data_IF_419138740226
#
_entry.id   IF_419138740226
#
_cell.length_a   1.000
_cell.length_b   1.000
_cell.length_c   1.000
_cell.angle_alpha   90.00
_cell.angle_beta   90.00
_cell.angle_gamma   90.00
#
_symmetry.space_group_name_H-M   'P 1'
#
loop_
_entity.id
_entity.type
_entity.pdbx_description
1 polymer ?
#
# COMPACT_ATOMS: atom_id res chain seq x y z
N UNK A 1 16.98 0.24 -10.79
CA UNK A 1 16.81 0.83 -9.60
C UNK A 1 15.99 1.92 -8.91
N UNK A 2 15.75 2.65 -9.88
CA UNK A 2 15.06 4.04 -9.88
C UNK A 2 13.49 4.06 -10.12
N UNK A 3 13.16 3.42 -11.08
CA UNK A 3 11.96 2.20 -11.33
C UNK A 3 11.16 1.38 -9.79
N UNK A 4 12.15 0.97 -8.87
CA UNK A 4 11.57 0.22 -7.73
C UNK A 4 11.59 1.65 -7.05
N UNK A 5 12.49 2.11 -6.49
CA UNK A 5 12.36 3.49 -5.68
C UNK A 5 10.99 4.55 -5.67
N UNK A 6 10.64 4.73 -7.36
CA UNK A 6 9.74 5.69 -6.89
C UNK A 6 8.12 4.87 -7.41
N UNK A 7 7.79 3.47 -7.14
CA UNK A 7 6.98 2.46 -7.19
C UNK A 7 6.89 2.12 -5.28
N UNK A 8 7.87 1.98 -4.93
CA UNK A 8 8.05 1.63 -3.19
C UNK A 8 7.45 3.32 -2.71
N UNK A 9 8.02 4.43 -3.43
CA UNK A 9 7.35 5.89 -2.55
C UNK A 9 6.30 6.20 -3.14
N UNK A 10 5.80 5.72 -3.75
CA UNK A 10 4.29 5.81 -4.12
C UNK A 10 2.94 4.41 -3.35
N UNK A 11 3.87 3.49 -3.30
CA UNK A 11 3.07 2.71 -2.57
C UNK A 11 3.01 3.06 -1.20
N UNK A 12 3.88 3.41 -0.46
CA UNK A 12 4.37 3.88 0.50
C UNK A 12 3.25 5.39 0.77
N UNK A 13 3.21 5.92 -0.02
CA UNK A 13 2.32 7.33 0.02
C UNK A 13 0.67 7.19 -0.15
N UNK A 14 0.52 6.27 -0.70
CA UNK A 14 -1.00 5.56 -1.42
C UNK A 14 -1.48 4.84 0.07
N UNK A 15 -0.11 4.33 0.82
CA UNK A 15 -0.95 3.45 2.05
C UNK A 15 -1.32 4.33 3.31
N UNK A 16 -0.36 5.19 2.87
CA UNK A 16 -0.29 6.44 4.53
C UNK A 16 -1.74 7.29 4.02
N UNK A 17 -1.95 7.29 2.41
CA UNK A 17 -3.26 7.89 2.63
C UNK A 17 -4.56 7.29 2.78
N UNK A 18 -4.74 5.97 2.35
CA UNK A 18 -5.37 4.62 2.56
C UNK A 18 -5.34 4.66 4.39
N UNK A 19 -4.57 4.74 5.16
CA UNK A 19 -4.78 5.15 6.54
C UNK A 19 -5.36 6.27 7.19
N UNK A 20 -5.09 7.08 6.26
CA UNK A 20 -5.71 8.39 6.66
C UNK A 20 -7.40 8.11 6.22
N UNK A 21 -7.77 7.88 5.18
CA UNK A 21 -9.09 7.36 4.85
C UNK A 21 -10.09 6.46 5.54
N UNK A 22 -9.02 5.36 6.08
CA UNK A 22 -9.70 4.58 7.16
C UNK A 22 -9.64 4.65 8.43
N UNK A 23 -9.27 6.39 9.18
CA UNK A 23 -9.17 6.98 10.04
C UNK A 23 -10.72 7.63 10.19
N UNK A 24 -11.10 8.12 8.66
CA UNK A 24 -12.05 9.07 8.85
C UNK A 24 -13.07 7.89 8.35
N UNK A 25 -13.37 6.68 7.24
CA UNK A 25 -14.43 6.02 7.37
C UNK A 25 -14.89 5.01 8.06
N UNK A 26 -13.62 4.46 8.83
CA UNK A 26 -14.40 3.12 9.77
C UNK A 26 -14.60 3.44 11.41
N UNK A 27 -15.27 3.29 12.22
CA UNK A 27 -16.10 3.70 13.15
C UNK A 27 -15.35 3.22 13.70
N UNK A 28 -14.42 3.95 14.64
CA UNK A 28 -13.41 2.76 15.94
C UNK A 28 -12.07 2.91 15.38
N UNK A 29 -11.44 2.93 13.84
CA UNK A 29 -10.58 3.17 14.19
C UNK A 29 -9.78 4.81 14.65
N UNK A 30 -9.03 5.31 15.21
CA UNK A 30 -8.57 6.24 15.32
C UNK A 30 -7.04 6.20 15.77
N UNK A 31 -5.88 7.16 14.86
CA UNK A 31 -5.03 7.64 14.75
C UNK A 31 -4.18 8.38 14.59
N UNK A 32 -3.40 8.84 15.93
CA UNK A 32 -2.54 9.70 15.88
C UNK A 32 -1.40 9.96 14.90
N UNK A 33 -0.48 11.28 15.71
CA UNK A 33 1.09 11.63 14.35
C UNK A 33 1.98 10.12 14.40
N UNK A 34 2.01 10.01 15.48
CA UNK A 34 2.94 8.59 16.15
C UNK A 34 2.92 7.25 15.61
N UNK A 35 1.22 7.03 15.59
CA UNK A 35 0.78 5.41 15.13
C UNK A 35 1.00 5.89 13.45
N UNK A 36 0.24 7.09 12.76
CA UNK A 36 0.73 7.38 11.37
C UNK A 36 1.75 7.11 11.32
N UNK A 37 3.30 7.87 11.39
CA UNK A 37 4.33 7.54 10.95
C UNK A 37 5.12 5.51 11.70
N UNK A 38 4.47 5.29 12.65
CA UNK A 38 5.14 3.88 12.79
C UNK A 38 4.44 3.03 11.31
N UNK A 39 2.94 3.26 11.46
CA UNK A 39 2.46 2.42 10.61
C UNK A 39 3.13 2.85 8.95
N UNK A 40 3.62 3.74 8.45
CA UNK A 40 3.96 3.90 7.39
C UNK A 40 5.32 3.29 7.35
N UNK A 41 6.59 3.62 8.68
CA UNK A 41 7.83 2.78 8.77
C UNK A 41 7.71 1.06 8.69
N UNK A 42 6.60 0.33 8.80
CA UNK A 42 6.50 -0.68 9.13
C UNK A 42 5.78 -1.17 8.03
N UNK A 43 5.07 -0.06 7.24
CA UNK A 43 4.80 -0.91 5.63
C UNK A 43 6.37 -0.58 4.84
N UNK A 44 6.46 0.31 5.14
CA UNK A 44 8.08 0.83 4.54
C UNK A 44 8.80 -0.52 4.50
N UNK A 45 9.32 -1.40 5.66
CA UNK A 45 10.33 -2.76 6.37
C UNK A 45 9.05 -3.82 5.23
N UNK A 46 8.20 -4.08 5.36
CA UNK A 46 6.97 -4.81 4.81
C UNK A 46 7.07 -4.40 3.45
N UNK A 47 6.99 -3.93 2.76
CA UNK A 47 7.02 -3.46 1.23
C UNK A 47 8.55 -3.71 0.74
N UNK A 48 10.13 -3.79 1.77
CA UNK A 48 11.24 -3.51 1.43
C UNK A 48 11.62 -5.49 1.22
N UNK A 49 11.17 -6.13 2.13
CA UNK A 49 11.24 -7.77 2.22
C UNK A 49 10.13 -7.96 1.03
N UNK A 50 9.03 -7.43 1.00
CA UNK A 50 7.87 -8.27 -0.20
C UNK A 50 8.27 -7.60 -1.58
N UNK A 51 8.48 -6.92 -1.93
CA UNK A 51 9.49 -6.20 -3.10
C UNK A 51 9.98 -7.30 -3.99
N UNK A 52 11.24 -8.11 -3.76
CA UNK A 52 11.94 -8.98 -4.52
C UNK A 52 11.20 -9.86 -4.66
N UNK A 53 10.45 -10.42 -3.62
CA UNK A 53 9.17 -11.80 -3.54
C UNK A 53 8.15 -11.44 -5.02
N UNK A 54 7.50 -10.40 -4.46
CA UNK A 54 6.41 -10.31 -5.70
C UNK A 54 7.13 -9.99 -7.41
N UNK A 55 8.38 -9.22 -7.16
CA UNK A 55 8.69 -9.35 -8.23
C UNK A 55 9.28 -10.68 -8.95
N UNK A 56 9.79 -11.41 -8.14
CA UNK A 56 9.77 -12.70 -8.45
C UNK A 56 8.60 -14.12 -8.82
N UNK A 57 7.45 -13.56 -8.05
CA UNK A 57 6.13 -14.29 -7.98
C UNK A 57 4.91 -13.92 -8.73
N UNK A 58 5.03 -12.48 -9.38
CA UNK A 58 4.28 -11.76 -10.38
C UNK A 58 4.39 -12.22 -11.72
N UNK A 59 5.46 -12.95 -11.66
CA UNK A 59 5.54 -13.69 -13.19
C UNK A 59 5.04 -15.08 -13.42
N UNK A 60 5.29 -15.39 -12.34
CA UNK A 60 4.95 -16.96 -11.69
C UNK A 60 3.33 -17.56 -11.21
N UNK A 61 2.73 -16.59 -10.41
CA UNK A 61 1.32 -17.00 -9.97
C UNK A 61 0.18 -16.07 -10.29
N UNK A 62 -0.84 -16.21 -10.12
CA UNK A 62 -2.29 -15.56 -10.68
C UNK A 62 -2.83 -14.84 -9.65
N UNK A 63 -3.07 -13.88 -10.25
CA UNK A 63 -3.26 -11.96 -9.32
C UNK A 63 -4.10 -12.39 -8.21
N UNK A 64 -5.00 -13.52 -7.89
CA UNK A 64 -5.20 -13.83 -6.64
C UNK A 64 -4.24 -13.62 -5.57
N UNK A 65 -3.35 -14.83 -5.81
CA UNK A 65 -2.22 -14.66 -4.41
C UNK A 65 -1.63 -13.55 -4.24
N UNK A 66 -1.27 -12.82 -5.39
CA UNK A 66 -0.75 -11.58 -5.31
C UNK A 66 -1.13 -10.31 -4.55
N UNK A 67 -2.87 -10.48 -4.13
CA UNK A 67 -3.93 -9.92 -3.66
C UNK A 67 -4.15 -10.63 -2.22
N UNK A 68 -4.03 -11.96 -1.95
CA UNK A 68 -4.03 -12.26 -0.86
C UNK A 68 -2.97 -12.17 0.29
N UNK A 69 -1.42 -12.38 -0.40
CA UNK A 69 -0.71 -12.02 0.50
C UNK A 69 -0.32 -10.21 0.78
N UNK A 70 -0.91 -9.30 0.03
CA UNK A 70 -1.22 -7.76 -0.01
C UNK A 70 -2.03 -7.37 1.60
N UNK A 71 -2.88 -8.29 1.34
CA UNK A 71 -4.11 -8.47 2.25
C UNK A 71 -3.63 -8.79 3.89
N UNK A 72 -2.54 -9.63 3.96
CA UNK A 72 -2.40 -10.37 4.92
C UNK A 72 -0.84 -9.47 5.15
N UNK A 73 -0.56 -8.87 4.28
CA UNK A 73 0.79 -7.39 4.91
C UNK A 73 0.24 -6.62 5.21
N UNK A 74 -0.81 -6.08 5.22
CA UNK A 74 -1.82 -5.12 5.23
C UNK A 74 -2.46 -5.18 6.25
N UNK A 75 -2.85 -6.37 6.86
CA UNK A 75 -3.46 -6.73 8.44
C UNK A 75 -2.04 -7.02 9.50
N UNK A 76 -0.75 -7.22 9.12
CA UNK A 76 0.25 -7.77 9.75
C UNK A 76 0.71 -5.99 10.24
N UNK A 77 0.88 -4.70 9.26
CA UNK A 77 0.91 -3.51 9.18
C UNK A 77 0.51 -3.03 10.62
N UNK A 78 -0.98 -2.83 9.71
CA UNK A 78 -1.76 -2.67 11.12
C UNK A 78 -1.86 -3.08 12.52
N UNK A 79 -1.26 -4.22 12.55
CA UNK A 79 -1.56 -5.00 14.00
C UNK A 79 -0.19 -4.59 14.43
N UNK A 80 1.11 -4.15 13.98
CA UNK A 80 2.25 -3.65 14.19
C UNK A 80 1.97 -2.45 14.99
N UNK A 81 1.17 -1.67 13.76
CA UNK A 81 1.20 -0.45 14.50
C UNK A 81 0.46 0.26 15.59
N UNK A 82 -0.72 -0.98 15.57
CA UNK A 82 -1.94 -0.52 16.87
C UNK A 82 -0.45 -1.14 18.50
N UNK A 83 0.31 -2.32 18.51
CA UNK A 83 0.96 -2.31 18.99
C UNK A 83 2.00 -1.87 19.49
N UNK A 84 2.74 -1.14 18.60
CA UNK A 84 4.77 -0.47 18.51
C UNK A 84 3.63 0.75 19.20
N UNK A 85 2.40 1.36 19.03
CA UNK A 85 2.24 2.45 18.94
C UNK A 85 0.40 2.62 19.85
N UNK A 86 1.08 3.46 21.21
CA UNK A 86 -0.80 4.21 21.65
C UNK A 86 -1.18 5.40 20.54
N UNK A 87 -1.10 5.34 19.84
CA UNK A 87 -1.17 5.70 18.56
C UNK A 87 -2.44 5.57 17.46
N UNK A 88 -2.53 4.34 17.30
CA UNK A 88 -3.07 3.62 16.08
C UNK A 88 -4.15 2.68 16.98
N UNK A 89 -5.22 3.08 16.94
CA UNK A 89 -6.03 1.96 18.02
C UNK A 89 -7.22 1.67 16.84
N UNK A 90 -7.76 0.32 16.86
CA UNK A 90 -8.69 -0.12 16.34
C UNK A 90 -9.70 -1.71 17.14
N UNK A 91 -10.51 -0.72 17.08
CA UNK A 91 -11.43 -1.32 17.79
C UNK A 91 -12.81 -2.67 17.00
N UNK A 92 -12.92 -4.00 17.64
CA UNK A 92 -13.88 -4.69 16.98
C UNK A 92 -13.37 -5.38 15.68
N UNK A 93 -13.76 -6.79 15.81
CA UNK A 93 -13.61 -7.73 14.68
C UNK A 93 -13.47 -7.09 12.89
N UNK A 94 -14.83 -6.22 12.95
CA UNK A 94 -15.33 -5.60 11.47
C UNK A 94 -14.50 -4.46 11.47
N UNK A 95 -13.79 -3.61 12.46
CA UNK A 95 -12.99 -2.50 11.52
C UNK A 95 -11.91 -2.98 11.66
N UNK A 96 -11.09 -3.96 11.88
CA UNK A 96 -10.07 -4.71 11.80
C UNK A 96 -10.35 -5.08 10.02
N UNK A 97 -11.08 -5.98 9.76
CA UNK A 97 -11.17 -6.29 8.57
C UNK A 97 -11.59 -4.97 7.27
N UNK A 98 -12.58 -3.86 8.12
CA UNK A 98 -12.64 -3.14 7.00
C UNK A 98 -11.40 -1.92 6.89
N UNK A 99 -10.63 -1.45 7.91
CA UNK A 99 -9.37 -0.75 8.14
C UNK A 99 -8.07 -1.72 6.89
N UNK A 100 -7.99 -3.24 6.98
CA UNK A 100 -7.91 -4.12 6.24
C UNK A 100 -7.87 -3.76 4.67
N UNK A 101 -8.83 -3.89 4.32
CA UNK A 101 -9.78 -3.63 3.06
C UNK A 101 -9.30 -2.40 2.60
N UNK A 102 -9.79 -1.33 3.05
CA UNK A 102 -9.82 0.04 2.74
C UNK A 102 -8.28 0.41 2.00
N UNK A 103 -7.23 0.07 3.29
CA UNK A 103 -5.82 0.54 3.13
C UNK A 103 -5.62 -0.15 1.78
N UNK A 104 -5.83 -1.63 1.89
CA UNK A 104 -5.14 -2.35 0.91
C UNK A 104 -5.90 -2.08 -0.88
N UNK A 105 -7.20 -1.93 -0.89
CA UNK A 105 -7.73 -1.22 -1.73
C UNK A 105 -6.99 -0.01 -2.29
N UNK A 106 -7.03 0.90 -1.34
CA UNK A 106 -6.24 2.53 -1.76
C UNK A 106 -4.79 2.09 -2.31
N UNK A 107 -4.18 1.07 -1.55
CA UNK A 107 -2.54 0.79 -2.36
C UNK A 107 -2.80 0.16 -3.59
N UNK A 108 -4.01 -0.89 -3.57
CA UNK A 108 -3.94 -1.46 -4.92
C UNK A 108 -4.03 -0.52 -6.09
N UNK A 109 -5.31 -0.08 -5.93
CA UNK A 109 -6.02 0.96 -6.97
C UNK A 109 -4.66 2.31 -7.56
N UNK A 110 -3.39 2.43 -6.39
CA UNK A 110 -3.02 3.57 -6.36
C UNK A 110 -1.57 2.67 -7.18
N UNK A 111 -1.17 1.43 -7.24
CA UNK A 111 0.13 0.80 -7.33
C UNK A 111 -0.91 0.16 -9.47
N UNK A 112 -2.11 0.28 -9.51
CA UNK A 112 -2.50 -0.30 -10.97
C UNK A 112 -2.50 1.32 -11.51
N UNK A 113 -3.39 2.43 -11.01
CA UNK A 113 -2.59 3.40 -11.85
C UNK A 113 -1.67 4.34 -12.32
N UNK A 114 -0.92 4.03 -10.91
CA UNK A 114 0.50 4.65 -11.65
C UNK A 114 1.27 4.05 -12.55
N UNK A 115 1.67 2.93 -13.05
CA UNK A 115 1.91 2.46 -14.28
C UNK A 115 1.30 2.75 -15.49
N UNK A 116 -0.48 3.33 -15.51
CA UNK A 116 -0.95 3.90 -16.35
C UNK A 116 -0.69 4.86 -16.63
N UNK A 117 -0.93 5.58 -15.76
CA UNK A 117 -0.24 7.44 -15.76
C UNK A 117 1.13 7.27 -16.29
N UNK A 118 2.22 6.50 -15.73
CA UNK A 118 3.35 6.95 -16.91
C UNK A 118 3.45 6.95 -18.12
N UNK A 119 2.74 5.35 -18.54
CA UNK A 119 2.96 5.63 -19.76
C UNK A 119 2.11 6.15 -21.02
N UNK A 120 0.86 6.57 -20.21
CA UNK A 120 0.34 7.71 -20.82
C UNK A 120 1.23 9.38 -21.23
N UNK A 121 1.89 9.37 -19.97
CA UNK A 121 2.71 10.63 -19.90
C UNK A 121 4.04 10.88 -20.88
N UNK A 122 4.33 9.20 -21.76
CA UNK A 122 5.39 9.35 -22.76
C UNK A 122 4.41 10.24 -24.14
N UNK A 123 4.29 11.51 -24.60
CA UNK A 123 4.17 12.05 -25.73
C UNK A 123 5.11 11.58 -26.80
N UNK A 124 4.94 10.76 -27.63
CA UNK A 124 5.68 10.08 -28.16
C UNK A 124 6.84 10.52 -29.18
N UNK A 125 8.24 10.53 -28.90
CA UNK A 125 9.18 10.34 -29.27
C UNK A 125 8.94 10.08 -31.01
N UNK A 126 9.58 11.12 -31.95
CA UNK A 126 9.72 10.65 -33.48
C UNK A 126 8.30 10.81 -34.55
N UNK A 127 7.45 11.71 -34.78
CA UNK A 127 7.76 11.56 -36.02
C UNK A 127 8.49 12.24 -37.01
N UNK A 128 9.68 11.62 -37.45
CA UNK A 128 10.65 11.82 -38.09
C UNK A 128 9.97 10.55 -39.35
N UNK A 129 9.62 11.07 -40.54
CA UNK A 129 9.28 10.05 -41.68
C UNK A 129 9.40 10.98 -43.09
N UNK A 130 10.18 10.67 -43.69
CA UNK A 130 10.25 11.19 -45.17
C UNK A 130 10.95 13.02 -45.15
#
# INVERSE_FOLDING_TARGET
MVRLLLRTAVFLGSAAVGLLVAAWLVPGVSVSISGFVVAVVIFAVAQAILSPFIAKMASRYASAFLGGIGLVSTLIALFLASTLTHGLTIRGLGSWVSATVVVWLATAVATLVLPMLMIAQRPGSARSKG
#
